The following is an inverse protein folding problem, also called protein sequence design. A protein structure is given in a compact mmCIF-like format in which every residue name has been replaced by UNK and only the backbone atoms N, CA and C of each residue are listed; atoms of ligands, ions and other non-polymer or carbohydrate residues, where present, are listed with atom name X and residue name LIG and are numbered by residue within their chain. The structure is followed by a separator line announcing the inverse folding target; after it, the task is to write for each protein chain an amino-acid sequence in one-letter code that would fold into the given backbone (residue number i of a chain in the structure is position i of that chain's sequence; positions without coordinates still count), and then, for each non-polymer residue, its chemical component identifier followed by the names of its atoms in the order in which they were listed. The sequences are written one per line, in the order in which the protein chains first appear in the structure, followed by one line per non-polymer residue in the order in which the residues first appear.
data_IF_812863780861
#
_entry.id   IF_812863780861
#
_cell.length_a   1.000
_cell.length_b   1.000
_cell.length_c   1.000
_cell.angle_alpha   90.00
_cell.angle_beta   90.00
_cell.angle_gamma   90.00
#
_symmetry.space_group_name_H-M   'P 1'
#
loop_
_entity.id
_entity.type
_entity.pdbx_description
1 polymer ?
#
# COMPACT_ATOMS: atom_id res chain seq x y z
N UNK A 1 -2.98 -8.23 3.46
CA UNK A 1 -3.34 -6.74 3.96
C UNK A 1 -1.97 -6.97 5.01
N UNK A 2 -0.95 -5.93 5.24
CA UNK A 2 0.08 -5.74 5.96
C UNK A 2 0.30 -4.36 6.95
N UNK A 3 -0.76 -4.51 8.24
CA UNK A 3 -1.11 -3.35 8.98
C UNK A 3 -0.98 -3.80 10.19
N UNK A 4 -0.30 -3.03 11.21
CA UNK A 4 0.14 -3.34 12.77
C UNK A 4 -1.60 -3.13 13.14
N UNK A 5 -2.26 -1.98 12.61
CA UNK A 5 -3.80 -1.83 13.25
C UNK A 5 -4.25 -3.08 13.18
N UNK A 6 -4.18 -4.05 12.19
CA UNK A 6 -5.36 -5.24 12.23
C UNK A 6 -4.98 -6.01 13.71
N UNK A 7 -6.19 -6.61 14.27
CA UNK A 7 -5.63 -7.47 15.02
C UNK A 7 -5.07 -9.04 14.64
N UNK A 8 -5.10 -9.07 13.63
CA UNK A 8 -4.70 -10.27 12.57
C UNK A 8 -2.91 -10.35 12.36
N UNK A 9 -2.62 -8.93 12.38
CA UNK A 9 -1.36 -8.44 12.55
C UNK A 9 -0.35 -9.36 13.53
N UNK A 10 0.95 -9.82 13.03
CA UNK A 10 1.62 -10.81 13.72
C UNK A 10 2.04 -9.99 14.76
N UNK A 11 2.26 -8.50 15.15
CA UNK A 11 2.71 -7.45 15.91
C UNK A 11 1.97 -6.82 16.13
N UNK A 12 0.45 -6.91 16.04
CA UNK A 12 -0.53 -5.85 16.26
C UNK A 12 -0.26 -5.19 18.17
N UNK A 13 -0.17 -6.75 19.14
CA UNK A 13 0.02 -6.20 20.30
C UNK A 13 1.45 -5.11 20.97
N UNK A 14 2.51 -5.52 20.13
CA UNK A 14 3.56 -5.43 20.25
C UNK A 14 3.25 -3.63 19.76
N UNK A 15 2.87 -3.27 18.79
CA UNK A 15 2.66 -1.89 18.12
C UNK A 15 1.77 -1.35 18.77
N UNK A 16 0.87 -1.59 19.87
CA UNK A 16 -0.94 -1.31 20.60
C UNK A 16 0.25 -0.89 22.02
N UNK A 17 1.23 -1.34 22.69
CA UNK A 17 1.99 -1.25 23.41
C UNK A 17 3.32 -0.57 23.61
N UNK A 18 3.74 -0.05 22.75
CA UNK A 18 4.70 0.80 22.00
C UNK A 18 4.31 2.36 21.20
N UNK A 19 3.19 2.01 20.77
CA UNK A 19 2.64 3.64 19.76
C UNK A 19 1.59 3.94 20.40
N UNK A 20 1.61 5.23 20.69
CA UNK A 20 -0.04 5.81 20.42
C UNK A 20 -1.24 5.72 19.61
N UNK A 21 -0.68 5.19 18.10
CA UNK A 21 -1.49 4.89 17.28
C UNK A 21 -0.73 3.73 16.00
N UNK A 22 -1.22 3.37 14.60
CA UNK A 22 -0.47 2.33 14.35
C UNK A 22 0.18 3.33 12.68
N UNK A 23 -0.15 4.53 12.41
CA UNK A 23 0.83 5.36 11.84
C UNK A 23 -0.34 4.81 9.77
N UNK A 24 0.49 5.84 9.35
CA UNK A 24 -0.79 5.77 7.83
C UNK A 24 0.05 5.16 6.45
N UNK A 25 0.45 4.27 7.44
CA UNK A 25 1.29 3.65 5.90
C UNK A 25 0.31 2.40 5.80
N UNK A 26 0.07 2.12 4.54
CA UNK A 26 -0.68 0.50 4.44
C UNK A 26 -0.11 -0.08 3.58
N UNK A 27 0.04 -1.43 3.23
CA UNK A 27 0.91 -2.10 2.48
C UNK A 27 -0.48 -2.95 2.21
N UNK A 28 -0.87 -3.80 1.23
CA UNK A 28 -1.81 -4.89 0.43
C UNK A 28 -1.25 -6.10 -0.98
N UNK A 29 -2.12 -6.39 -0.67
CA UNK A 29 -1.93 -6.90 -2.48
C UNK A 29 -3.24 -7.39 -2.68
N UNK A 30 -3.19 -7.26 -4.14
CA UNK A 30 -4.37 -7.32 -4.64
C UNK A 30 -4.51 -8.91 -5.39
N UNK A 31 -5.59 -9.23 -5.95
CA UNK A 31 -5.92 -10.68 -6.88
C UNK A 31 -5.39 -10.56 -8.16
N UNK A 32 -3.94 -11.12 -8.46
CA UNK A 32 -3.45 -11.12 -9.81
C UNK A 32 -2.06 -10.62 -9.48
N UNK A 33 -1.42 -10.70 -10.53
CA UNK A 33 -0.27 -10.33 -10.71
C UNK A 33 0.17 -8.38 -10.83
N UNK A 34 1.20 -8.25 -11.51
CA UNK A 34 1.92 -6.67 -11.86
C UNK A 34 0.96 -6.44 -12.20
N UNK A 35 -0.22 -6.88 -13.36
CA UNK A 35 -1.00 -6.33 -14.30
C UNK A 35 -1.72 -5.88 -13.43
N UNK A 36 -2.12 -6.63 -12.54
CA UNK A 36 -3.67 -6.04 -11.21
C UNK A 36 -3.19 -5.09 -10.71
N UNK A 37 -1.77 -5.07 -10.32
CA UNK A 37 -1.76 -4.23 -9.26
C UNK A 37 -1.70 -2.83 -10.27
N UNK A 38 -1.33 -2.19 -11.17
CA UNK A 38 -1.28 -1.22 -12.03
C UNK A 38 -2.42 -0.92 -12.24
N UNK A 39 -3.33 -1.71 -12.94
CA UNK A 39 -4.84 -1.20 -13.15
C UNK A 39 -5.71 -1.10 -12.05
N UNK A 40 -5.33 -1.02 -10.92
CA UNK A 40 -5.63 -0.68 -9.36
C UNK A 40 -4.95 0.63 -9.50
N UNK A 41 -3.61 1.22 -9.75
CA UNK A 41 -3.38 2.66 -9.54
C UNK A 41 -3.49 3.66 -10.59
N UNK A 42 -3.50 2.53 -11.85
CA UNK A 42 -4.26 3.73 -12.94
C UNK A 42 -5.73 4.06 -12.89
N UNK A 43 -6.53 3.27 -12.11
CA UNK A 43 -8.02 3.36 -12.13
C UNK A 43 -7.80 4.75 -10.66
N UNK A 44 -6.92 4.83 -9.93
CA UNK A 44 -7.34 6.10 -8.88
C UNK A 44 -7.59 7.08 -9.30
N UNK A 45 -7.61 8.37 -8.81
CA UNK A 45 -7.56 9.59 -9.11
C UNK A 45 -7.14 10.43 -8.18
N UNK A 46 -7.26 10.15 -6.56
CA UNK A 46 -7.54 10.99 -5.76
C UNK A 46 -5.96 10.96 -5.63
N UNK A 47 -5.01 9.76 -5.09
CA UNK A 47 -4.04 8.91 -4.79
C UNK A 47 -2.90 9.70 -5.87
N UNK A 48 -1.51 10.13 -5.88
CA UNK A 48 -0.30 10.41 -6.61
C UNK A 48 0.16 9.41 -6.47
N UNK A 49 0.82 9.12 -7.32
CA UNK A 49 1.72 8.36 -8.05
C UNK A 49 3.19 8.76 -7.28
N UNK A 50 3.67 8.00 -6.45
CA UNK A 50 5.64 8.31 -6.19
C UNK A 50 5.70 7.36 -5.28
N UNK A 51 7.25 7.27 -5.70
CA UNK A 51 8.16 6.66 -4.43
C UNK A 51 8.10 7.00 -2.91
N UNK A 52 7.94 8.15 -2.81
CA UNK A 52 7.76 8.63 -1.49
C UNK A 52 6.74 8.23 -0.49
N UNK A 53 6.81 8.82 0.96
CA UNK A 53 5.34 8.67 2.00
C UNK A 53 5.88 9.97 2.79
N UNK A 54 4.31 9.88 3.69
CA UNK A 54 4.82 10.76 4.99
C UNK A 54 4.13 11.96 4.35
N UNK A 55 3.92 12.04 3.34
CA UNK A 55 2.79 13.93 3.07
C UNK A 55 1.78 14.07 3.20
N UNK A 56 1.13 14.99 3.24
CA UNK A 56 -0.14 15.66 3.80
C UNK A 56 -1.35 14.77 2.81
N UNK A 57 -0.71 15.17 1.45
CA UNK A 57 -1.42 14.17 0.36
C UNK A 57 -1.00 12.87 0.18
N UNK A 58 -2.53 11.89 0.19
CA UNK A 58 -1.97 10.69 0.02
C UNK A 58 -1.40 10.10 -1.54
N UNK A 59 -0.47 9.16 -1.06
CA UNK A 59 0.59 8.38 -2.22
C UNK A 59 -0.07 7.01 -1.99
N UNK A 60 0.42 6.08 -3.37
CA UNK A 60 0.42 4.72 -4.20
C UNK A 60 1.71 4.73 -4.66
N UNK A 61 2.40 3.71 -4.49
CA UNK A 61 3.70 3.33 -5.06
C UNK A 61 3.42 1.34 -5.54
N UNK A 62 3.97 1.27 -6.38
CA UNK A 62 4.26 -0.45 -6.66
C UNK A 62 5.69 -0.69 -6.39
N UNK A 63 5.78 -0.92 -4.97
CA UNK A 63 7.37 -1.83 -4.62
C UNK A 63 8.06 -2.32 -5.89
N UNK A 64 7.58 -3.41 -6.51
CA UNK A 64 8.47 -4.09 -7.08
C UNK A 64 8.98 -3.61 -8.54
N UNK A 65 8.05 -2.11 -8.91
CA UNK A 65 9.21 -1.81 -9.67
C UNK A 65 9.65 -0.29 -9.63
N UNK A 66 9.16 -0.07 -8.35
CA UNK A 66 9.80 1.47 -8.23
C UNK A 66 10.86 1.46 -6.95
N UNK A 67 10.55 1.79 -5.55
CA UNK A 67 11.64 1.24 -4.73
C UNK A 67 12.17 0.38 -4.36
N UNK A 68 11.81 -0.87 -5.04
CA UNK A 68 12.45 -2.36 -4.94
C UNK A 68 13.15 -2.69 -6.14
N UNK A 69 12.72 -1.92 -7.21
CA UNK A 69 12.85 -2.43 -9.00
C UNK A 69 14.51 -2.78 -9.03
N UNK A 70 15.18 -2.37 -8.51
CA UNK A 70 16.79 -2.58 -8.37
C UNK A 70 17.44 -3.84 -7.92
N UNK A 71 16.91 -4.76 -6.90
CA UNK A 71 17.05 -5.68 -6.95
C UNK A 71 16.38 -6.59 -7.51
N UNK A 72 16.94 -7.89 -7.44
CA UNK A 72 16.53 -9.15 -8.04
C UNK A 72 15.55 -9.79 -7.79
N UNK A 73 14.87 -9.99 -8.50
CA UNK A 73 12.96 -10.85 -8.35
C UNK A 73 13.44 -11.79 -7.39
N UNK A 74 14.62 -12.35 -7.08
CA UNK A 74 14.76 -13.24 -5.39
C UNK A 74 14.86 -12.33 -4.45
N UNK A 75 15.44 -11.52 -4.38
CA UNK A 75 16.12 -10.42 -3.29
C UNK A 75 14.58 -9.84 -2.93
N UNK A 76 13.30 -9.59 -3.53
CA UNK A 76 12.12 -8.76 -3.58
C UNK A 76 11.49 -10.24 -2.96
N UNK A 77 11.24 -11.27 -3.39
CA UNK A 77 10.84 -12.06 -2.90
C UNK A 77 10.81 -12.62 -1.41
N UNK A 78 12.33 -12.35 -1.30
CA UNK A 78 12.52 -12.97 0.46
C UNK A 78 12.50 -11.17 1.24
N UNK A 79 12.66 -9.93 0.29
CA UNK A 79 11.68 -9.22 1.52
C UNK A 79 10.51 -9.18 1.73
N UNK A 80 9.57 -9.90 1.14
CA UNK A 80 8.01 -10.11 0.82
C UNK A 80 7.39 -9.32 -0.04
N UNK A 81 8.32 -8.19 -1.25
CA UNK A 81 7.91 -7.52 -2.24
C UNK A 81 7.68 -8.53 -3.08
N UNK A 82 6.06 -8.47 -3.35
CA UNK A 82 5.46 -9.42 -4.75
C UNK A 82 4.76 -8.24 -5.87
N UNK A 83 5.12 -9.21 -6.93
CA UNK A 83 4.38 -8.21 -7.90
C UNK A 83 2.71 -7.90 -7.94
N UNK A 84 2.20 -8.25 -6.79
CA UNK A 84 0.72 -7.63 -6.24
C UNK A 84 0.76 -6.74 -5.36
N UNK A 85 1.75 -6.64 -4.65
CA UNK A 85 2.27 -5.55 -3.24
C UNK A 85 1.70 -4.51 -4.33
N UNK A 86 0.91 -3.34 -3.18
CA UNK A 86 0.63 -1.61 -3.38
C UNK A 86 1.00 -1.52 -2.19
N UNK A 87 1.69 -0.27 -1.76
CA UNK A 87 2.02 0.67 -0.40
C UNK A 87 0.86 2.05 -0.62
N UNK A 88 0.24 2.35 0.32
CA UNK A 88 -0.07 3.46 0.35
C UNK A 88 -0.07 4.15 1.48
N UNK A 89 0.30 5.57 1.68
CA UNK A 89 1.11 6.34 2.77
C UNK A 89 -0.60 7.34 2.49
N UNK A 90 -1.36 7.29 3.53
CA UNK A 90 -2.60 8.31 3.91
C UNK A 90 -2.29 9.34 4.41
N UNK A 91 -2.98 10.73 3.38
CA UNK A 91 -2.89 11.67 4.05
C UNK A 91 -3.90 12.57 4.43
N UNK A 92 -4.05 13.74 4.25
CA UNK A 92 -5.53 14.41 5.04
C UNK A 92 -6.28 14.49 4.23
N UNK A 93 -6.68 13.91 3.53
CA UNK A 93 -7.92 13.86 2.36
C UNK A 93 -9.18 13.58 3.40
N UNK A 94 -10.47 13.55 2.87
CA UNK A 94 -11.71 13.10 3.50
C UNK A 94 -11.44 11.49 3.80
N UNK A 95 -12.12 10.85 4.58
CA UNK A 95 -12.24 9.54 4.33
C UNK A 95 -12.83 9.43 3.71
N UNK A 96 -13.97 9.42 3.24
CA UNK A 96 -15.21 9.40 2.24
C UNK A 96 -14.30 8.74 0.61
N UNK A 97 -13.72 10.74 0.45
CA UNK A 97 -12.89 10.79 -1.11
C UNK A 97 -12.18 9.55 -1.26
N UNK A 98 -11.18 9.27 -0.04
CA UNK A 98 -10.09 7.96 -0.20
C UNK A 98 -11.08 6.86 -0.40
N UNK A 99 -12.03 6.65 0.51
CA UNK A 99 -12.69 5.25 0.49
C UNK A 99 -13.25 4.85 -1.17
N UNK A 100 -13.42 5.89 -1.40
CA UNK A 100 -14.27 5.71 -2.77
C UNK A 100 -13.07 5.23 -3.86
N UNK A 101 -11.85 6.30 -3.93
CA UNK A 101 -10.89 6.58 -4.91
C UNK A 101 -10.34 4.68 -4.58
N UNK A 102 -10.01 4.59 -3.62
CA UNK A 102 -10.07 2.99 -3.39
C UNK A 102 -10.94 2.06 -3.95
N UNK A 103 -12.09 2.34 -3.73
CA UNK A 103 -12.64 1.16 -4.56
C UNK A 103 -12.64 1.34 -5.98
N UNK A 104 -12.55 2.39 -6.58
CA UNK A 104 -12.41 2.35 -7.99
C UNK A 104 -11.53 1.37 -8.61
N UNK A 105 -10.03 1.17 -7.74
CA UNK A 105 -9.07 0.72 -7.83
C UNK A 105 -9.27 -1.03 -7.73
N UNK A 106 -10.26 -1.35 -7.04
CA UNK A 106 -10.66 -2.32 -6.65
C UNK A 106 -11.72 -2.90 -7.48
N UNK A 107 -12.34 -2.22 -8.56
CA UNK A 107 -13.22 -2.83 -8.97
C UNK A 107 -12.98 -3.22 -10.74
N UNK A 108 -11.26 -2.76 -10.74
CA UNK A 108 -10.93 -3.02 -11.84
C UNK A 108 -9.63 -4.08 -11.54
N UNK A 109 -9.82 -4.76 -10.68
CA UNK A 109 -8.83 -6.44 -10.26
C UNK A 109 -9.16 -7.43 -10.37
#
# INVERSE_FOLDING_TARGET
MHYAGLPSHAQHELAARQQSGFGGIIAFEVMGERDAAWRFIDATRLLSITANLGDVKSTITHPATTTHGRITPAERERAGITESLLRISVGLEDLRDLRADLQRGLDVV
#
